data_IF_509182109601
#
_entry.id   IF_509182109601
#
_cell.length_a   1.000
_cell.length_b   1.000
_cell.length_c   1.000
_cell.angle_alpha   90.00
_cell.angle_beta   90.00
_cell.angle_gamma   90.00
#
_symmetry.space_group_name_H-M   'P 1'
#
loop_
_entity.id
_entity.type
_entity.pdbx_description
1 polymer ?
#
# COMPACT_ATOMS: atom_id res chain seq x y z
N UNK A 1 -50.26 -52.20 -18.36
CA UNK A 1 -49.13 -52.12 -17.88
C UNK A 1 -48.56 -50.39 -18.48
N UNK A 2 -48.75 -49.48 -17.06
CA UNK A 2 -48.46 -47.96 -17.54
C UNK A 2 -47.04 -47.78 -16.77
N UNK A 3 -45.75 -47.61 -17.31
CA UNK A 3 -44.80 -46.83 -17.76
C UNK A 3 -44.75 -45.68 -16.82
N UNK A 4 -43.95 -45.49 -15.72
CA UNK A 4 -44.43 -44.32 -14.98
C UNK A 4 -42.70 -44.07 -15.39
N UNK A 5 -42.72 -42.80 -15.99
CA UNK A 5 -41.31 -42.16 -16.07
C UNK A 5 -41.31 -40.90 -15.32
N UNK A 6 -40.22 -40.82 -14.52
CA UNK A 6 -40.02 -40.31 -12.97
C UNK A 6 -38.87 -39.29 -14.11
N UNK A 7 -39.53 -38.08 -14.41
CA UNK A 7 -38.44 -37.19 -14.21
C UNK A 7 -37.60 -36.73 -13.34
N UNK A 8 -36.24 -36.56 -12.86
CA UNK A 8 -35.64 -36.03 -12.05
C UNK A 8 -35.09 -34.92 -12.21
N UNK A 9 -35.56 -33.42 -11.60
CA UNK A 9 -35.18 -32.68 -12.49
C UNK A 9 -34.54 -32.24 -11.53
N UNK A 10 -32.42 -32.48 -12.16
CA UNK A 10 -32.20 -31.83 -11.37
C UNK A 10 -31.48 -30.27 -11.01
N UNK A 11 -31.93 -29.54 -10.09
CA UNK A 11 -32.02 -28.44 -9.90
C UNK A 11 -29.94 -28.28 -9.64
N UNK A 12 -29.79 -27.57 -10.86
CA UNK A 12 -28.51 -26.92 -10.59
C UNK A 12 -28.34 -25.87 -9.87
N UNK A 13 -28.18 -25.57 -8.54
CA UNK A 13 -28.39 -23.93 -7.89
C UNK A 13 -26.56 -23.58 -8.68
N UNK A 14 -26.74 -23.15 -9.59
CA UNK A 14 -25.80 -22.54 -9.64
C UNK A 14 -25.40 -21.21 -8.68
N UNK A 15 -24.25 -21.64 -8.01
CA UNK A 15 -23.75 -20.75 -6.93
C UNK A 15 -22.66 -20.00 -7.45
N UNK A 16 -23.98 -18.60 -7.59
CA UNK A 16 -23.18 -17.62 -8.05
C UNK A 16 -22.00 -16.87 -7.11
N UNK A 17 -21.03 -17.26 -7.23
CA UNK A 17 -19.89 -16.97 -6.42
C UNK A 17 -20.09 -15.08 -6.71
N UNK A 18 -20.32 -14.70 -6.21
CA UNK A 18 -20.56 -12.99 -6.15
C UNK A 18 -18.99 -12.98 -6.07
N UNK A 19 -18.04 -11.81 -6.79
CA UNK A 19 -17.21 -11.44 -6.05
C UNK A 19 -17.02 -10.82 -4.89
N UNK A 20 -16.09 -11.56 -3.73
CA UNK A 20 -16.21 -10.97 -2.44
C UNK A 20 -15.47 -9.69 -2.33
N UNK A 21 -16.06 -8.75 -2.13
CA UNK A 21 -15.19 -7.90 -1.45
C UNK A 21 -14.25 -7.75 -0.41
N UNK A 22 -13.24 -7.43 -0.42
CA UNK A 22 -12.19 -7.27 0.86
C UNK A 22 -11.55 -8.91 1.12
N UNK A 23 -11.71 -9.87 0.41
CA UNK A 23 -11.19 -11.28 0.95
C UNK A 23 -9.86 -11.11 1.62
N UNK A 24 -9.74 -11.54 2.60
CA UNK A 24 -8.79 -11.95 3.74
C UNK A 24 -7.41 -11.71 3.10
N UNK A 25 -6.37 -11.14 3.53
CA UNK A 25 -5.19 -10.61 3.22
C UNK A 25 -4.94 -9.78 1.36
N UNK A 26 -6.03 -9.59 1.25
CA UNK A 26 -6.44 -7.99 0.19
C UNK A 26 -5.98 -7.08 0.67
N UNK A 27 -5.06 -6.10 -0.51
CA UNK A 27 -3.95 -5.32 0.48
C UNK A 27 -4.56 -4.02 -1.36
N UNK A 28 -4.61 -2.90 -0.97
CA UNK A 28 -5.12 -1.70 -1.61
C UNK A 28 -3.69 -0.72 -1.16
N UNK A 29 -2.97 -0.42 -2.31
CA UNK A 29 -2.44 1.25 -2.17
C UNK A 29 -2.97 1.98 -2.73
N UNK A 30 -2.63 3.08 -1.98
CA UNK A 30 -3.07 4.15 -2.92
C UNK A 30 -2.11 5.28 -2.48
N UNK A 31 -2.15 6.92 -3.04
CA UNK A 31 -1.12 7.19 -2.95
C UNK A 31 -1.92 8.46 -2.36
N UNK A 32 -0.71 9.28 -1.67
CA UNK A 32 -1.24 10.32 -0.34
C UNK A 32 -0.35 11.23 -0.26
N UNK A 33 -0.13 12.91 -0.39
CA UNK A 33 0.17 13.44 -0.32
C UNK A 33 -0.07 14.33 0.42
N UNK A 34 0.13 14.25 1.99
CA UNK A 34 -0.14 14.78 2.90
C UNK A 34 0.29 16.23 3.22
N UNK A 35 2.18 16.71 2.43
CA UNK A 35 2.32 17.55 2.50
C UNK A 35 2.14 18.20 1.15
N UNK A 36 2.29 19.57 0.86
CA UNK A 36 2.07 20.38 -0.39
C UNK A 36 3.87 20.63 -1.16
N UNK A 37 4.65 19.92 -0.38
CA UNK A 37 5.84 20.21 -0.42
C UNK A 37 6.45 18.28 -1.04
N UNK A 38 5.71 17.22 -0.75
CA UNK A 38 5.71 15.86 -1.14
C UNK A 38 6.39 15.84 -2.64
N UNK A 39 7.30 15.37 -2.63
CA UNK A 39 7.06 14.55 -4.04
C UNK A 39 5.92 13.89 -4.25
N UNK A 40 5.48 13.91 -5.91
CA UNK A 40 4.50 12.99 -6.03
C UNK A 40 4.83 11.16 -6.09
N UNK A 41 3.55 10.47 -5.73
CA UNK A 41 3.57 9.29 -5.22
C UNK A 41 5.08 9.05 -4.28
N UNK A 42 5.62 9.93 -3.27
CA UNK A 42 6.38 9.56 -2.58
C UNK A 42 5.62 8.90 -0.73
N UNK A 43 4.39 9.09 -0.69
CA UNK A 43 4.20 8.70 0.33
C UNK A 43 2.56 7.68 -0.23
N UNK A 44 2.12 6.96 0.97
CA UNK A 44 1.18 5.93 0.20
C UNK A 44 -0.02 5.54 1.53
N UNK A 45 -1.08 5.12 1.36
CA UNK A 45 -2.01 4.82 2.31
C UNK A 45 -1.94 2.96 2.04
N UNK A 46 -1.41 2.21 2.66
CA UNK A 46 -1.90 0.41 2.80
C UNK A 46 -2.82 0.40 3.52
N UNK A 47 -4.16 -0.10 2.87
CA UNK A 47 -5.22 -0.82 3.36
C UNK A 47 -5.42 -2.36 2.99
N UNK A 48 -5.15 -3.17 4.39
CA UNK A 48 -4.96 -4.40 4.64
C UNK A 48 -6.49 -5.20 5.48
N UNK A 49 -7.12 -6.03 4.45
CA UNK A 49 -8.13 -6.93 4.94
C UNK A 49 -7.57 -8.25 6.12
N UNK A 50 -7.49 -7.95 6.99
CA UNK A 50 -6.99 -8.57 8.39
C UNK A 50 -7.73 -10.25 8.44
N UNK A 51 -9.35 -9.86 9.23
CA UNK A 51 -9.98 -10.64 9.89
C UNK A 51 -11.25 -10.70 9.69
N UNK A 52 -12.25 -11.57 9.56
CA UNK A 52 -13.69 -11.42 9.74
C UNK A 52 -13.88 -10.92 11.43
N UNK A 53 -15.31 -10.43 11.32
CA UNK A 53 -15.40 -9.52 13.04
C UNK A 53 -16.82 -9.39 13.00
N UNK A 54 -17.23 -9.01 13.81
CA UNK A 54 -18.85 -8.63 14.03
C UNK A 54 -18.88 -6.98 14.37
N UNK A 55 -19.70 -6.66 14.03
CA UNK A 55 -19.21 -4.25 14.44
C UNK A 55 -21.03 -4.49 13.93
N UNK A 56 -21.81 -3.96 14.88
CA UNK A 56 -23.20 -3.21 14.48
C UNK A 56 -23.81 -4.55 14.07
N UNK A 57 -23.83 -5.16 14.67
CA UNK A 57 -24.58 -6.85 14.52
C UNK A 57 -24.38 -7.36 13.01
N UNK A 58 -23.32 -7.14 12.31
CA UNK A 58 -23.60 -7.37 10.42
C UNK A 58 -21.59 -8.12 10.92
N UNK A 59 -21.62 -9.30 10.63
CA UNK A 59 -20.38 -9.95 9.94
C UNK A 59 -19.73 -9.34 9.06
N UNK A 60 -18.43 -9.01 8.89
CA UNK A 60 -17.81 -7.73 8.37
C UNK A 60 -15.66 -7.66 8.00
N UNK A 61 -15.40 -7.18 7.27
CA UNK A 61 -14.41 -7.45 7.09
C UNK A 61 -13.44 -6.22 7.84
N UNK A 62 -12.56 -6.67 8.81
CA UNK A 62 -11.89 -5.91 9.29
C UNK A 62 -10.35 -5.21 8.51
N UNK A 63 -10.41 -3.88 7.78
CA UNK A 63 -9.68 -3.64 6.93
C UNK A 63 -8.59 -2.78 7.95
N UNK A 64 -7.54 -2.93 7.74
CA UNK A 64 -6.25 -1.91 8.68
C UNK A 64 -5.84 -1.08 7.92
N UNK A 65 -5.36 0.29 8.07
CA UNK A 65 -5.16 1.58 7.31
C UNK A 65 -3.79 2.03 7.69
N UNK A 66 -2.79 1.94 7.37
CA UNK A 66 -1.61 2.51 7.58
C UNK A 66 -0.78 3.28 6.89
N UNK A 67 -0.86 4.61 6.86
CA UNK A 67 0.19 5.59 6.34
C UNK A 67 1.26 5.33 6.34
N UNK A 68 2.06 5.91 5.28
CA UNK A 68 3.17 5.55 4.83
C UNK A 68 4.35 7.17 5.03
N UNK A 69 4.42 7.58 5.94
CA UNK A 69 4.93 9.68 5.89
C UNK A 69 6.47 9.38 4.88
N UNK A 70 6.33 10.85 4.18
CA UNK A 70 7.68 10.58 2.81
C UNK A 70 8.94 11.57 4.34
N UNK A 71 8.16 12.55 4.92
CA UNK A 71 9.41 13.32 5.72
C UNK A 71 10.06 12.77 6.35
N UNK A 72 9.46 11.99 7.02
CA UNK A 72 10.43 11.88 8.59
C UNK A 72 10.75 10.21 8.66
N UNK A 73 10.51 9.23 7.39
CA UNK A 73 9.72 7.87 6.84
C UNK A 73 9.36 7.06 8.47
N UNK A 74 7.94 7.68 8.61
CA UNK A 74 7.64 7.21 9.94
C UNK A 74 5.74 6.70 9.25
N UNK A 75 5.26 5.64 10.35
CA UNK A 75 4.55 5.16 9.77
C UNK A 75 3.24 5.17 10.60
N UNK A 76 2.17 5.74 10.79
CA UNK A 76 1.23 5.66 11.38
C UNK A 76 0.15 4.71 11.21
N UNK A 77 -0.57 4.34 12.22
CA UNK A 77 -1.79 3.68 12.26
C UNK A 77 -3.04 4.31 12.32
N UNK A 78 -3.98 4.15 11.46
CA UNK A 78 -5.01 4.89 11.28
C UNK A 78 -5.97 3.75 11.39
N UNK A 79 -7.72 4.54 12.16
CA UNK A 79 -8.40 3.88 12.75
C UNK A 79 -9.09 2.62 12.15
N UNK A 80 -9.37 1.43 11.50
CA UNK A 80 -9.41 0.60 10.70
C UNK A 80 -11.30 0.84 10.19
N UNK A 81 -11.34 0.08 8.72
CA UNK A 81 -12.32 0.22 8.38
C UNK A 81 -13.41 -0.90 8.24
N UNK A 82 -14.28 -1.01 8.64
CA UNK A 82 -15.05 -2.02 8.25
C UNK A 82 -16.03 -2.19 7.28
N UNK A 83 -16.11 -3.24 6.68
CA UNK A 83 -16.85 -3.49 5.45
C UNK A 83 -17.85 -4.63 5.87
N UNK A 84 -19.13 -4.78 4.80
CA UNK A 84 -19.84 -5.71 4.65
C UNK A 84 -20.28 -5.75 2.90
N UNK A 85 -20.35 -7.02 2.57
CA UNK A 85 -21.19 -7.16 1.34
C UNK A 85 -22.31 -7.72 1.43
N UNK A 86 -23.63 -7.39 0.88
CA UNK A 86 -24.67 -8.14 0.82
C UNK A 86 -25.13 -7.92 -0.50
N UNK A 87 -25.23 -9.09 -1.59
CA UNK A 87 -25.87 -8.60 -2.86
C UNK A 87 -24.99 -8.04 -3.82
N UNK A 88 -25.27 -7.02 -4.54
CA UNK A 88 -24.23 -5.88 -5.73
C UNK A 88 -23.62 -4.92 -4.50
N UNK A 89 -23.62 -4.63 -3.33
CA UNK A 89 -23.35 -2.96 -2.60
C UNK A 89 -22.61 -3.97 -1.47
N UNK A 90 -21.50 -2.89 -1.49
CA UNK A 90 -20.35 -3.05 -0.50
C UNK A 90 -20.56 -1.94 0.60
N UNK A 91 -20.78 -1.96 2.07
CA UNK A 91 -21.36 -1.50 3.14
C UNK A 91 -20.29 -1.04 3.60
N UNK A 92 -19.84 0.21 4.08
CA UNK A 92 -19.20 0.41 5.18
C UNK A 92 -19.35 1.10 6.85
N UNK A 93 -19.11 0.78 7.66
CA UNK A 93 -19.26 1.18 9.62
C UNK A 93 -19.06 2.63 8.96
N UNK A 94 -19.95 3.77 9.66
CA UNK A 94 -19.09 4.41 10.16
C UNK A 94 -19.96 4.55 11.47
N UNK A 95 -18.50 4.83 11.91
CA UNK A 95 -18.46 4.61 13.80
C UNK A 95 -18.94 6.10 14.72
N UNK A 96 -19.39 7.48 13.82
CA UNK A 96 -19.89 8.23 14.14
C UNK A 96 -21.40 7.93 14.39
N UNK A 97 -21.80 7.59 13.66
CA UNK A 97 -23.15 7.29 13.21
C UNK A 97 -23.29 5.98 14.35
N UNK A 98 -22.47 4.96 14.24
CA UNK A 98 -22.63 3.52 14.84
C UNK A 98 -23.80 3.05 13.99
N UNK A 99 -23.59 3.06 12.53
CA UNK A 99 -24.33 2.51 11.41
C UNK A 99 -23.44 2.13 10.12
N UNK A 100 -24.05 1.50 9.49
CA UNK A 100 -23.95 0.98 7.81
C UNK A 100 -24.36 1.80 7.00
N UNK A 101 -23.73 2.33 6.35
CA UNK A 101 -23.74 2.67 4.91
C UNK A 101 -23.40 2.45 3.14
N UNK A 102 -23.79 2.75 1.94
CA UNK A 102 -23.72 2.25 1.21
C UNK A 102 -21.93 2.74 0.38
N UNK A 103 -21.19 1.98 0.12
CA UNK A 103 -19.96 2.14 -0.12
C UNK A 103 -20.11 2.10 -2.01
N UNK A 104 -20.17 1.00 -2.20
CA UNK A 104 -20.14 0.66 -3.80
C UNK A 104 -21.23 -0.07 -4.25
N UNK A 105 -22.03 0.53 -5.11
CA UNK A 105 -23.50 -0.30 -5.46
C UNK A 105 -23.28 -0.24 -7.07
N UNK A 106 -23.37 -1.85 -6.98
CA UNK A 106 -23.14 -2.48 -8.95
C UNK A 106 -23.63 -2.67 -9.39
N UNK A 107 -25.16 -3.04 -8.80
CA UNK A 107 -26.62 -2.77 -9.53
C UNK A 107 -27.38 -1.41 -9.69
N UNK A 108 -26.45 -0.64 -11.09
CA UNK A 108 -27.03 0.46 -11.22
C UNK A 108 -26.60 0.51 -13.06
N UNK A 109 -27.56 1.36 -13.84
CA UNK A 109 -27.60 1.72 -14.99
C UNK A 109 -27.39 3.22 -15.22
N UNK A 110 -26.76 3.41 -16.30
CA UNK A 110 -26.39 4.80 -16.72
C UNK A 110 -27.64 5.85 -16.45
N UNK A 111 -27.38 7.03 -16.14
CA UNK A 111 -28.31 7.59 -15.75
C UNK A 111 -28.69 7.37 -13.99
N UNK A 112 -28.80 6.67 -13.70
CA UNK A 112 -28.97 6.14 -12.13
C UNK A 112 -28.37 7.63 -10.77
N UNK A 113 -28.96 7.78 -9.74
CA UNK A 113 -28.22 8.73 -9.50
C UNK A 113 -28.15 8.23 -7.91
N UNK A 114 -27.04 8.04 -7.12
CA UNK A 114 -26.15 7.04 -6.19
C UNK A 114 -26.13 8.40 -5.29
N UNK A 115 -26.19 7.82 -4.01
CA UNK A 115 -26.38 8.53 -2.73
C UNK A 115 -25.04 8.04 -1.76
N UNK A 116 -24.46 8.51 -1.06
CA UNK A 116 -23.45 8.35 0.11
C UNK A 116 -23.44 9.41 0.80
N UNK A 117 -23.01 8.23 2.16
CA UNK A 117 -22.82 9.31 3.22
C UNK A 117 -21.34 9.43 3.61
N UNK A 118 -21.19 10.93 4.52
CA UNK A 118 -19.83 11.22 4.62
C UNK A 118 -19.20 10.18 5.71
N UNK A 119 -18.26 9.49 5.52
CA UNK A 119 -17.37 9.12 6.47
C UNK A 119 -16.69 10.02 7.79
N UNK A 120 -16.66 11.41 7.46
CA UNK A 120 -15.67 12.12 8.45
C UNK A 120 -16.44 13.36 9.28
N UNK A 121 -17.82 13.49 8.62
CA UNK A 121 -18.72 14.36 9.45
C UNK A 121 -20.17 14.15 10.32
N UNK A 122 -19.27 14.80 11.13
CA UNK A 122 -20.50 14.97 12.46
C UNK A 122 -22.21 15.29 12.56
N UNK A 123 -22.54 16.48 11.29
CA UNK A 123 -23.36 16.57 10.51
C UNK A 123 -24.41 15.94 10.34
N UNK A 124 -25.66 15.83 10.61
CA UNK A 124 -26.79 14.88 10.28
C UNK A 124 -27.16 14.33 9.00
N UNK A 125 -26.98 15.49 7.77
CA UNK A 125 -27.65 15.34 6.77
C UNK A 125 -26.50 15.53 5.35
N UNK A 126 -25.25 14.74 5.54
CA UNK A 126 -24.78 15.61 3.87
C UNK A 126 -25.11 14.00 3.34
N UNK A 127 -25.74 13.75 2.90
CA UNK A 127 -25.67 12.65 1.71
C UNK A 127 -25.21 13.14 0.48
N UNK A 128 -24.27 12.60 -0.27
CA UNK A 128 -23.38 13.34 -1.66
C UNK A 128 -24.28 12.39 -2.83
N UNK A 129 -24.33 12.91 -3.97
CA UNK A 129 -25.08 12.84 -4.83
C UNK A 129 -23.78 12.77 -5.84
N UNK A 130 -23.75 11.50 -6.70
CA UNK A 130 -23.46 11.19 -7.97
C UNK A 130 -23.89 10.68 -9.03
N UNK A 131 -24.22 11.37 -10.41
CA UNK A 131 -24.66 10.29 -11.25
C UNK A 131 -23.71 9.28 -12.17
N UNK A 132 -24.38 7.83 -12.08
CA UNK A 132 -23.31 7.17 -13.22
C UNK A 132 -23.50 7.07 -14.17
N UNK A 133 -22.55 7.90 -14.37
CA UNK A 133 -21.94 7.96 -16.22
C UNK A 133 -22.02 7.02 -16.78
N UNK A 134 -21.60 6.04 -16.53
CA UNK A 134 -20.95 4.54 -17.40
C UNK A 134 -21.41 3.42 -16.89
N UNK A 135 -21.97 2.04 -17.21
CA UNK A 135 -21.57 0.67 -16.48
C UNK A 135 -20.65 -0.05 -17.52
N UNK A 136 -19.52 -0.21 -17.73
CA UNK A 136 -18.42 -1.08 -18.61
C UNK A 136 -17.96 -2.58 -17.38
N UNK A 137 -16.98 -3.13 -18.47
CA UNK A 137 -16.57 -4.12 -17.58
C UNK A 137 -15.36 -3.48 -17.89
N UNK A 138 -13.72 -4.53 -16.77
CA UNK A 138 -12.58 -4.66 -16.37
C UNK A 138 -12.35 -6.32 -16.55
N UNK A 139 -11.11 -6.53 -17.53
CA UNK A 139 -10.98 -8.11 -17.41
C UNK A 139 -9.51 -8.19 -16.88
N UNK A 140 -9.57 -8.92 -16.07
CA UNK A 140 -8.26 -8.97 -14.85
C UNK A 140 -7.99 -10.40 -14.97
N UNK A 141 -7.13 -10.81 -15.49
CA UNK A 141 -6.47 -12.05 -15.86
C UNK A 141 -7.50 -13.08 -16.35
N UNK A 142 -8.51 -13.52 -15.54
CA UNK A 142 -9.75 -14.48 -15.63
C UNK A 142 -11.33 -14.15 -15.12
N UNK A 143 -10.79 -13.09 -14.24
CA UNK A 143 -12.53 -12.29 -14.32
C UNK A 143 -12.69 -11.46 -14.77
N UNK A 144 -13.76 -11.18 -15.04
CA UNK A 144 -14.81 -9.82 -15.94
C UNK A 144 -15.30 -8.96 -14.61
N UNK A 145 -15.17 -7.89 -14.24
CA UNK A 145 -15.33 -7.28 -13.12
C UNK A 145 -16.19 -5.84 -13.91
N UNK A 146 -17.05 -5.58 -13.24
CA UNK A 146 -18.09 -4.44 -13.40
C UNK A 146 -17.13 -3.47 -12.99
N UNK A 147 -17.31 -2.23 -13.72
CA UNK A 147 -17.01 -1.10 -13.15
C UNK A 147 -17.73 0.31 -13.47
N UNK A 148 -17.82 0.77 -12.45
CA UNK A 148 -19.03 2.02 -12.85
C UNK A 148 -18.50 3.39 -12.43
N UNK A 149 -18.53 4.39 -13.64
CA UNK A 149 -18.20 5.44 -13.99
C UNK A 149 -18.91 6.70 -13.03
N UNK A 150 -18.66 7.23 -12.45
CA UNK A 150 -19.35 8.22 -11.71
C UNK A 150 -18.95 9.41 -11.84
N UNK A 151 -19.80 10.67 -11.56
CA UNK A 151 -19.23 12.22 -11.86
C UNK A 151 -20.41 12.83 -10.71
N UNK A 152 -19.93 13.60 -9.78
CA UNK A 152 -20.37 14.38 -8.55
C UNK A 152 -21.48 15.52 -9.06
N UNK A 153 -22.52 15.36 -8.82
CA UNK A 153 -23.80 16.08 -8.89
C UNK A 153 -23.47 17.34 -7.89
N UNK A 154 -22.91 17.05 -6.63
CA UNK A 154 -22.42 18.29 -5.36
C UNK A 154 -21.07 18.35 -5.34
N UNK A 155 -20.88 19.43 -4.75
CA UNK A 155 -18.96 19.45 -4.42
C UNK A 155 -18.41 18.96 -4.16
N UNK A 156 -18.75 17.45 -3.86
CA UNK A 156 -17.94 16.47 -3.53
C UNK A 156 -18.18 14.88 -3.91
N UNK A 157 -16.89 14.45 -4.13
CA UNK A 157 -17.27 13.37 -5.01
C UNK A 157 -16.50 11.91 -4.41
N UNK A 158 -17.22 10.77 -4.83
CA UNK A 158 -15.95 9.75 -5.50
C UNK A 158 -15.81 10.35 -7.06
N UNK A 159 -14.40 10.92 -7.03
CA UNK A 159 -14.10 10.93 -8.52
C UNK A 159 -13.42 9.39 -9.60
N UNK A 160 -13.88 9.59 -10.21
CA UNK A 160 -13.30 8.17 -11.02
C UNK A 160 -14.79 7.05 -11.31
N UNK A 161 -13.69 5.78 -10.89
CA UNK A 161 -14.87 4.80 -11.32
C UNK A 161 -14.69 3.96 -10.06
N UNK A 162 -15.53 2.91 -9.62
CA UNK A 162 -15.59 1.79 -8.68
C UNK A 162 -15.62 0.68 -9.33
N UNK A 163 -14.44 -0.08 -9.07
CA UNK A 163 -14.90 -1.80 -9.40
C UNK A 163 -15.09 -3.09 -8.84
N UNK A 164 -15.47 -3.70 -9.10
CA UNK A 164 -15.74 -4.78 -8.31
C UNK A 164 -14.46 -5.36 -7.91
N UNK A 165 -14.94 -6.22 -6.60
CA UNK A 165 -13.24 -6.41 -5.70
C UNK A 165 -12.49 -5.37 -5.16
N UNK A 166 -12.12 -4.45 -6.35
CA UNK A 166 -11.25 -3.55 -6.20
C UNK A 166 -11.71 -2.53 -5.56
N UNK A 167 -13.01 -2.06 -5.59
CA UNK A 167 -13.10 -0.53 -4.91
C UNK A 167 -12.89 0.61 -6.12
N UNK A 168 -12.67 1.43 -5.44
CA UNK A 168 -12.74 2.93 -6.29
C UNK A 168 -11.26 3.08 -6.28
N UNK A 169 -10.94 3.64 -7.86
CA UNK A 169 -9.61 3.72 -8.27
C UNK A 169 -9.22 5.23 -7.68
N UNK A 170 -9.82 5.99 -6.83
CA UNK A 170 -9.61 7.06 -6.84
C UNK A 170 -9.20 7.31 -4.98
N UNK A 171 -10.30 6.87 -4.23
CA UNK A 171 -10.21 6.91 -3.03
C UNK A 171 -10.88 5.64 -2.53
N UNK A 172 -10.28 4.95 -1.37
CA UNK A 172 -10.88 3.89 -0.95
C UNK A 172 -12.66 4.29 -0.32
N UNK A 173 -12.62 5.44 0.83
CA UNK A 173 -13.53 6.06 1.25
C UNK A 173 -14.26 7.23 0.74
N UNK A 174 -15.11 7.94 0.23
CA UNK A 174 -15.43 8.88 -0.19
C UNK A 174 -14.93 9.82 0.80
N UNK A 175 -14.29 11.06 0.29
CA UNK A 175 -13.79 12.06 0.71
C UNK A 175 -14.44 13.43 0.62
N UNK A 176 -14.29 14.66 1.27
CA UNK A 176 -14.85 15.91 0.37
C UNK A 176 -13.46 16.70 -0.15
N UNK A 177 -14.03 17.18 -1.22
CA UNK A 177 -12.93 18.22 -1.89
C UNK A 177 -12.42 19.47 -1.40
N UNK A 178 -13.39 20.20 -0.02
CA UNK A 178 -12.56 21.10 0.78
C UNK A 178 -11.36 20.39 1.14
N UNK A 179 -11.27 19.04 1.57
CA UNK A 179 -10.10 18.29 2.62
C UNK A 179 -8.88 17.66 1.53
N UNK A 180 -9.26 17.81 0.25
CA UNK A 180 -8.08 17.64 -1.10
C UNK A 180 -7.50 19.19 -1.07
N UNK A 181 -7.00 19.64 -0.30
CA UNK A 181 -5.58 20.50 -0.10
C UNK A 181 -4.47 19.34 0.03
N UNK A 182 -4.79 18.12 0.51
CA UNK A 182 -3.78 17.17 0.35
C UNK A 182 -4.29 16.11 -0.79
N UNK A 183 -3.36 15.89 -1.93
CA UNK A 183 -3.77 14.89 -2.92
C UNK A 183 -3.74 13.39 -2.30
N UNK A 184 -4.57 13.22 -1.91
CA UNK A 184 -4.86 11.47 -1.60
C UNK A 184 -5.39 11.09 -2.74
N UNK A 185 -4.81 9.77 -3.35
CA UNK A 185 -5.40 8.89 -4.51
C UNK A 185 -4.12 8.99 -5.77
N UNK A 186 -4.42 8.63 -6.79
CA UNK A 186 -5.34 7.52 -6.99
C UNK A 186 -4.51 6.17 -6.71
N UNK A 187 -5.27 5.05 -6.73
CA UNK A 187 -4.75 3.80 -6.19
C UNK A 187 -3.73 3.15 -7.00
N UNK A 188 -2.44 2.70 -6.66
CA UNK A 188 -1.57 2.45 -7.02
C UNK A 188 -1.90 0.77 -7.62
N UNK A 189 -1.98 0.48 -6.72
CA UNK A 189 -2.26 -1.75 -6.90
C UNK A 189 -3.24 -1.97 -5.92
N UNK A 190 -3.90 -3.10 -6.45
CA UNK A 190 -4.45 -3.89 -6.01
C UNK A 190 -4.14 -5.14 -5.78
N UNK A 191 -3.68 -6.61 -4.40
CA UNK A 191 -3.84 -7.50 -4.64
C UNK A 191 -4.25 -8.56 -3.90
N UNK A 192 -4.83 -9.51 -3.87
CA UNK A 192 -5.52 -10.64 -3.26
C UNK A 192 -4.58 -11.81 -3.98
N UNK A 193 -5.41 -13.41 -3.08
CA UNK A 193 -4.75 -14.74 -3.56
C UNK A 193 -5.00 -14.79 -5.06
N UNK A 194 -5.59 -14.13 -5.23
CA UNK A 194 -6.20 -14.62 -6.64
C UNK A 194 -5.78 -13.61 -8.08
N UNK A 195 -5.93 -12.57 -7.64
CA UNK A 195 -5.97 -11.33 -8.47
C UNK A 195 -4.39 -10.65 -7.58
N UNK A 196 -3.72 -9.99 -9.29
CA UNK A 196 -3.22 -8.98 -8.86
C UNK A 196 -2.75 -7.59 -9.86
N UNK A 197 -3.22 -6.26 -9.59
CA UNK A 197 -3.46 -5.38 -10.28
C UNK A 197 -2.61 -3.98 -10.08
N UNK A 198 -2.39 -3.51 -11.16
CA UNK A 198 -1.14 -2.43 -11.13
C UNK A 198 -1.85 -0.88 -11.96
N UNK A 199 -3.01 -0.03 -11.30
CA UNK A 199 -2.87 1.08 -12.05
C UNK A 199 -1.72 1.94 -12.61
N UNK A 200 -0.88 1.90 -11.57
CA UNK A 200 0.73 2.72 -12.19
C UNK A 200 1.93 1.59 -12.53
N UNK A 201 1.90 1.36 -13.78
CA UNK A 201 2.87 0.20 -13.95
C UNK A 201 4.93 1.07 -13.56
N UNK A 202 4.55 2.41 -13.33
CA UNK A 202 6.46 3.49 -13.21
C UNK A 202 6.85 3.06 -11.81
N UNK A 203 6.16 2.38 -10.85
CA UNK A 203 6.67 2.45 -9.41
C UNK A 203 6.22 1.13 -8.60
N UNK A 204 6.71 0.68 -8.06
CA UNK A 204 6.16 -0.60 -7.06
C UNK A 204 4.98 -0.19 -6.41
N UNK A 205 3.95 -0.84 -5.99
CA UNK A 205 3.46 -0.32 -5.42
C UNK A 205 3.07 0.55 -4.08
N UNK A 206 4.34 0.07 -3.36
CA UNK A 206 5.00 0.67 -1.78
C UNK A 206 5.97 1.37 -2.16
N UNK A 207 5.64 1.92 -2.98
CA UNK A 207 7.14 3.25 -2.94
C UNK A 207 7.11 3.75 -2.43
N UNK A 208 8.05 4.60 -1.97
CA UNK A 208 8.08 6.30 -1.14
C UNK A 208 9.58 6.54 -1.37
N UNK A 209 9.63 7.69 -1.62
CA UNK A 209 10.81 8.70 -1.50
C UNK A 209 11.06 8.63 0.20
N UNK A 210 12.23 8.51 0.74
CA UNK A 210 12.67 8.46 1.76
C UNK A 210 13.79 9.49 1.81
N UNK A 211 13.47 10.45 2.89
CA UNK A 211 14.69 11.72 2.49
C UNK A 211 16.09 11.18 3.49
N UNK A 212 15.68 10.10 4.07
CA UNK A 212 17.18 9.77 4.53
C UNK A 212 17.63 8.81 3.99
N UNK A 213 19.37 8.55 4.31
CA UNK A 213 19.95 7.35 3.19
C UNK A 213 19.56 6.38 4.62
N UNK A 214 18.26 5.61 2.81
CA UNK A 214 18.62 4.22 2.82
C UNK A 214 19.30 3.68 3.65
N UNK A 215 19.20 3.27 5.41
CA UNK A 215 19.89 1.78 5.87
C UNK A 215 19.39 0.86 4.64
N UNK A 216 20.40 0.20 3.87
CA UNK A 216 19.94 -1.29 3.14
C UNK A 216 19.53 -2.03 4.41
N UNK A 217 18.81 -2.28 4.27
CA UNK A 217 18.88 -4.27 4.88
C UNK A 217 19.89 -4.55 5.00
N UNK A 218 20.27 -5.07 5.89
CA UNK A 218 21.89 -6.04 5.92
C UNK A 218 21.75 -7.26 5.42
N UNK A 219 20.80 -7.82 4.50
CA UNK A 219 21.10 -8.80 3.63
C UNK A 219 21.74 -9.49 4.20
N UNK A 220 22.90 -9.36 4.09
CA UNK A 220 24.33 -10.29 4.65
C UNK A 220 24.59 -10.38 5.98
N UNK A 221 24.38 -9.32 6.77
CA UNK A 221 24.74 -9.85 8.45
C UNK A 221 25.69 -8.80 8.35
N UNK A 222 26.12 -7.80 7.83
CA UNK A 222 27.15 -7.08 7.58
C UNK A 222 27.45 -6.31 9.56
N UNK A 223 28.53 -6.18 9.70
CA UNK A 223 29.00 -5.79 10.59
C UNK A 223 30.19 -4.63 11.11
N UNK A 224 30.22 -3.50 11.01
CA UNK A 224 31.42 -2.96 11.87
C UNK A 224 31.63 -2.55 12.70
N UNK A 225 32.90 -2.70 13.52
CA UNK A 225 32.87 -2.50 14.72
C UNK A 225 34.09 -2.07 15.43
N UNK A 226 34.72 -1.46 16.20
CA UNK A 226 33.81 -0.54 17.00
C UNK A 226 33.56 0.87 15.82
N UNK A 227 32.51 1.59 16.33
CA UNK A 227 32.35 2.83 15.73
C UNK A 227 31.53 3.62 16.79
N UNK A 228 32.22 4.85 17.81
CA UNK A 228 33.73 5.01 16.60
C UNK A 228 34.47 4.33 17.20
N UNK A 229 35.98 4.73 16.08
CA UNK A 229 36.87 3.73 16.32
C UNK A 229 38.23 4.57 16.42
N UNK A 230 39.44 3.85 17.23
CA UNK A 230 40.13 4.09 17.69
C UNK A 230 41.51 3.77 16.57
N UNK A 231 41.86 2.44 16.72
CA UNK A 231 43.20 2.07 15.93
C UNK A 231 42.25 0.62 15.09
N UNK A 232 41.29 0.61 14.95
CA UNK A 232 41.43 -1.04 14.07
C UNK A 232 39.41 -0.98 14.22
N UNK A 233 39.18 -0.82 12.58
CA UNK A 233 38.04 -1.25 12.52
C UNK A 233 37.89 -2.47 12.02
N UNK A 234 37.06 -3.13 12.63
CA UNK A 234 37.03 -4.96 12.31
C UNK A 234 35.83 -5.02 11.31
N UNK A 235 35.30 -5.67 10.02
CA UNK A 235 34.25 -5.79 9.48
C UNK A 235 33.87 -6.73 9.46
N UNK A 236 32.87 -7.72 9.04
CA UNK A 236 32.31 -8.99 9.24
C UNK A 236 30.87 -8.91 8.61
N UNK A 237 31.19 -9.73 7.72
CA UNK A 237 29.85 -10.08 6.48
C UNK A 237 29.56 -11.76 6.41
N UNK A 238 27.94 -11.72 6.44
CA UNK A 238 28.09 -13.61 6.07
C UNK A 238 27.67 -13.43 4.61
N UNK A 239 29.29 -13.36 3.42
CA UNK A 239 28.89 -13.79 2.47
C UNK A 239 30.90 -14.64 1.94
N UNK A 240 30.28 -15.80 1.37
CA UNK A 240 31.52 -15.92 1.00
C UNK A 240 32.22 -15.53 -0.17
N UNK A 241 31.78 -14.72 -0.90
CA UNK A 241 32.10 -13.92 -1.95
C UNK A 241 33.12 -13.06 -2.13
N UNK A 242 34.05 -12.72 -2.91
CA UNK A 242 35.12 -11.25 -2.35
C UNK A 242 34.40 -10.54 -2.36
N UNK A 243 34.18 -9.91 -1.56
CA UNK A 243 33.97 -8.46 -1.11
C UNK A 243 35.00 -7.38 -1.17
N UNK A 244 34.53 -5.78 -1.02
CA UNK A 244 35.13 -5.02 -1.34
C UNK A 244 34.64 -3.76 -0.43
N UNK A 245 35.86 -3.06 0.88
CA UNK A 245 35.61 -1.64 1.36
C UNK A 245 36.26 -0.72 0.95
N UNK A 246 35.58 0.15 0.84
CA UNK A 246 36.12 1.78 0.49
C UNK A 246 35.58 2.36 1.26
N UNK A 247 37.03 3.34 1.79
CA UNK A 247 36.68 4.63 2.71
C UNK A 247 37.22 5.67 2.28
N UNK A 248 36.07 6.73 2.55
CA UNK A 248 36.01 7.69 1.88
C UNK A 248 36.57 8.99 2.90
N UNK A 249 36.95 10.10 2.67
CA UNK A 249 37.10 11.21 4.06
C UNK A 249 35.24 11.93 3.46
N UNK A 250 35.08 13.12 4.15
CA UNK A 250 33.77 14.06 3.48
C UNK A 250 33.98 14.88 2.33
N UNK A 251 34.84 14.65 1.88
CA UNK A 251 34.89 15.51 0.53
C UNK A 251 34.60 13.97 -0.94
N UNK A 252 34.75 12.73 -0.21
CA UNK A 252 34.37 11.74 -1.30
C UNK A 252 35.73 11.46 -1.92
N UNK A 253 36.74 11.66 -0.99
CA UNK A 253 38.05 11.35 -1.67
C UNK A 253 38.68 10.32 -1.37
N UNK A 254 38.82 8.90 -1.61
CA UNK A 254 38.97 7.48 -1.69
C UNK A 254 40.55 7.52 -0.50
N UNK A 255 40.58 7.15 0.37
CA UNK A 255 41.66 6.74 1.51
C UNK A 255 42.07 5.45 1.49
N UNK A 256 40.91 4.56 1.04
CA UNK A 256 41.75 2.90 1.63
C UNK A 256 40.74 2.35 0.85
N UNK A 257 40.96 1.00 0.51
CA UNK A 257 40.45 -0.07 -0.77
C UNK A 257 41.17 -1.14 0.09
N UNK A 258 40.28 -2.00 0.07
CA UNK A 258 40.51 -3.69 0.98
C UNK A 258 39.48 -4.59 0.44
N UNK A 259 39.80 -5.49 -0.46
CA UNK A 259 39.03 -6.73 -1.36
C UNK A 259 39.35 -7.63 0.45
N UNK A 260 37.95 -8.84 0.67
CA UNK A 260 38.05 -9.19 1.85
C UNK A 260 36.81 -10.58 1.41
N UNK A 261 37.15 -11.85 2.21
CA UNK A 261 36.01 -12.38 2.03
C UNK A 261 35.53 -12.76 3.35
N UNK A 262 34.37 -12.55 4.26
CA UNK A 262 34.03 -13.20 5.26
C UNK A 262 34.26 -12.05 6.78
N UNK A 263 35.37 -11.52 6.33
CA UNK A 263 35.62 -10.83 7.64
C UNK A 263 37.29 -9.79 6.89
N UNK A 264 37.33 -8.42 7.65
CA UNK A 264 38.76 -7.94 7.71
C UNK A 264 38.78 -6.84 8.92
N UNK A 265 40.51 -6.56 9.20
CA UNK A 265 40.48 -5.56 10.11
C UNK A 265 41.14 -4.44 8.99
N UNK A 266 40.46 -3.37 9.07
CA UNK A 266 41.52 -2.15 8.84
C UNK A 266 42.07 -1.51 10.16
N UNK A 267 43.19 -1.15 9.58
CA UNK A 267 44.27 0.25 10.43
C UNK A 267 43.72 1.72 10.31
N UNK A 268 42.79 1.98 10.91
CA UNK A 268 42.92 3.32 11.47
C UNK A 268 43.61 4.25 11.98
N UNK A 269 44.97 3.90 12.62
CA UNK A 269 45.81 5.49 13.09
C UNK A 269 46.41 5.55 12.25
N UNK A 270 46.72 5.87 11.35
CA UNK A 270 46.85 6.96 10.19
C UNK A 270 46.16 7.95 10.07
N UNK A 271 44.36 8.05 10.25
CA UNK A 271 42.86 8.73 10.03
C UNK A 271 43.13 9.75 10.91
N UNK A 272 43.47 11.07 10.64
CA UNK A 272 42.96 12.08 11.18
C UNK A 272 41.36 11.54 12.32
N UNK A 273 41.39 12.29 12.95
CA UNK A 273 40.00 12.64 14.33
C UNK A 273 38.90 12.67 13.08
N UNK A 274 37.38 12.26 12.83
CA UNK A 274 37.05 12.46 12.15
C UNK A 274 35.93 11.93 11.79
N UNK A 275 34.99 12.21 10.74
CA UNK A 275 33.92 11.10 10.09
C UNK A 275 34.22 10.70 8.97
N UNK A 276 34.48 9.35 8.44
CA UNK A 276 34.78 8.94 7.49
C UNK A 276 33.12 7.89 6.83
N UNK A 277 33.30 8.24 5.49
CA UNK A 277 32.08 7.37 4.66
C UNK A 277 32.80 5.98 4.24
N UNK A 278 31.95 5.35 4.60
CA UNK A 278 32.48 3.61 3.84
C UNK A 278 31.58 2.95 2.40
N UNK A 279 31.90 2.44 1.97
CA UNK A 279 30.89 1.35 0.66
C UNK A 279 31.64 0.60 1.24
N UNK A 280 30.72 -0.69 1.49
CA UNK A 280 30.73 -2.33 0.90
C UNK A 280 30.12 -2.77 -0.05
N UNK A 281 30.72 -3.23 -0.92
CA UNK A 281 30.23 -3.43 -2.25
C UNK A 281 30.78 -5.23 -2.80
N UNK A 282 30.00 -5.91 -3.91
CA UNK A 282 30.55 -7.42 -4.40
C UNK A 282 30.54 -6.84 -5.51
N UNK A 283 30.58 -7.94 -6.42
CA UNK A 283 30.26 -8.44 -8.05
C UNK A 283 28.46 -7.22 -8.67
N UNK A 284 27.88 -7.43 -7.47
CA UNK A 284 26.18 -7.48 -8.29
C UNK A 284 25.77 -5.90 -7.85
N UNK A 285 26.52 -5.32 -6.94
CA UNK A 285 26.70 -4.15 -6.57
C UNK A 285 26.77 -3.96 -5.13
N UNK A 286 26.28 -2.52 -4.57
CA UNK A 286 27.19 -1.74 -3.14
C UNK A 286 26.01 -2.76 -1.94
N UNK A 287 26.51 -3.38 -1.25
CA UNK A 287 25.40 -3.91 -0.28
C UNK A 287 25.46 -2.94 0.98
N UNK A 288 26.34 -2.34 1.31
CA UNK A 288 26.22 -1.31 1.89
C UNK A 288 27.23 0.11 2.14
N UNK A 289 26.67 1.03 2.32
CA UNK A 289 27.23 2.26 2.61
C UNK A 289 26.67 3.07 4.13
N UNK A 290 27.89 4.24 4.75
CA UNK A 290 27.42 4.77 5.84
C UNK A 290 28.75 5.72 6.44
N UNK A 291 28.90 5.68 7.93
CA UNK A 291 29.64 6.23 8.48
C UNK A 291 30.20 6.01 9.62
N UNK A 292 31.85 6.15 10.16
CA UNK A 292 32.48 5.64 10.37
C UNK A 292 32.73 7.06 11.09
N UNK A 293 33.02 7.01 12.98
CA UNK A 293 33.89 7.94 13.75
C UNK A 293 34.89 8.06 14.10
N UNK A 294 35.91 8.52 13.57
CA UNK A 294 37.76 7.99 14.52
C UNK A 294 37.55 8.86 15.43
N UNK A 295 37.73 8.62 16.67
CA UNK A 295 38.44 9.45 17.79
C UNK A 295 40.15 9.35 17.94
#
# INVERSE_FOLDING_TARGET
MKKFLTILLLLTYGICWGQTFAPIGAKWYYSAQASGMAPQNSEYYLYESQLDTVVGGHSCKKISVTYYEYINGDTAYLPPVYTYQSADTVFYYNIIFSNYFPLYIFNVAQGDTLRFHRPDLTVIDTTWRAVVDSVTTLIISTDTLKRVWTSPLDNYSFHGSYIEKLGCDFLMLPQTLALIIEHDGPMRCYSDSTTSYSFNTLFPCDYRLTTGMNESENTFGLSLFPNPVTDKLSITIDNYEPTEIILYDIASRKLLQQTFINSTIINTEQLAKGMYLYEVRNRTGIIKNGKVIKE
#
